data_IF_041214025994
#
_entry.id   IF_041214025994
#
_cell.length_a   1.000
_cell.length_b   1.000
_cell.length_c   1.000
_cell.angle_alpha   90.00
_cell.angle_beta   90.00
_cell.angle_gamma   90.00
#
_symmetry.space_group_name_H-M   'P 1'
#
loop_
_entity.id
_entity.type
_entity.pdbx_description
1 polymer ?
#
# COMPACT_ATOMS: atom_id res chain seq x y z
N UNK A 1 19.21 -27.04 30.39
CA UNK A 1 18.29 -27.23 29.00
C UNK A 1 17.86 -26.35 28.41
N UNK A 2 18.10 -25.68 27.12
CA UNK A 2 17.52 -24.69 26.31
C UNK A 2 16.00 -25.29 25.89
N UNK A 3 14.99 -25.04 25.84
CA UNK A 3 13.84 -25.36 25.24
C UNK A 3 14.53 -25.54 23.97
N UNK A 4 13.65 -26.21 22.99
CA UNK A 4 14.14 -26.45 21.33
C UNK A 4 13.43 -24.77 20.50
N UNK A 5 14.28 -24.27 20.54
CA UNK A 5 13.37 -22.84 19.92
C UNK A 5 12.74 -23.40 18.58
N UNK A 6 11.61 -22.62 18.14
CA UNK A 6 11.35 -23.09 16.93
C UNK A 6 11.66 -22.35 15.84
N UNK A 7 12.50 -23.07 14.67
CA UNK A 7 12.73 -22.27 13.59
C UNK A 7 12.15 -20.26 13.31
N UNK A 8 10.65 -20.81 13.22
CA UNK A 8 9.85 -19.48 13.32
C UNK A 8 10.26 -18.27 14.30
N UNK A 9 10.29 -18.59 15.38
CA UNK A 9 10.87 -18.07 16.89
C UNK A 9 11.91 -16.85 16.30
N UNK A 10 13.30 -17.92 15.63
CA UNK A 10 14.01 -17.56 15.62
C UNK A 10 14.39 -16.16 14.12
N UNK A 11 13.34 -16.30 13.19
CA UNK A 11 13.15 -15.75 12.32
C UNK A 11 12.35 -15.00 12.34
N UNK A 12 11.57 -14.69 13.38
CA UNK A 12 10.80 -13.09 13.85
C UNK A 12 11.57 -12.73 15.07
N UNK A 13 12.55 -13.24 15.40
CA UNK A 13 13.73 -12.60 16.25
C UNK A 13 14.36 -11.83 15.71
N UNK A 14 15.11 -12.27 14.86
CA UNK A 14 15.84 -11.97 13.81
C UNK A 14 15.06 -10.80 12.93
N UNK A 15 13.69 -11.17 12.21
CA UNK A 15 12.88 -9.85 11.37
C UNK A 15 12.68 -8.80 13.05
N UNK A 16 12.34 -8.91 13.93
CA UNK A 16 12.52 -8.17 15.26
C UNK A 16 13.24 -7.18 15.40
N UNK A 17 14.64 -7.15 15.02
CA UNK A 17 15.94 -6.56 15.15
C UNK A 17 16.07 -5.60 14.09
N UNK A 18 15.83 -6.54 12.90
CA UNK A 18 15.69 -5.70 11.75
C UNK A 18 14.72 -4.17 11.65
N UNK A 19 13.11 -4.79 11.51
CA UNK A 19 12.26 -3.77 11.24
C UNK A 19 11.56 -3.16 12.18
N UNK A 20 11.82 -3.50 13.41
CA UNK A 20 11.52 -2.83 15.11
C UNK A 20 12.10 -2.08 16.14
N UNK A 21 13.64 -1.87 15.53
CA UNK A 21 14.68 -1.98 16.40
C UNK A 21 14.42 -2.57 17.97
N UNK A 22 13.96 -3.32 18.02
CA UNK A 22 14.02 -4.50 19.06
C UNK A 22 15.24 -5.21 19.29
N UNK A 23 16.19 -4.46 20.07
CA UNK A 23 17.63 -4.73 20.56
C UNK A 23 17.52 -6.28 20.94
N UNK A 24 18.99 -6.78 20.40
CA UNK A 24 19.35 -8.44 21.10
C UNK A 24 20.30 -8.09 21.92
N UNK A 25 21.04 -6.94 22.14
CA UNK A 25 21.31 -6.50 23.40
C UNK A 25 20.55 -6.53 24.29
N UNK A 26 20.51 -6.96 25.83
CA UNK A 26 20.46 -6.36 26.58
C UNK A 26 21.78 -5.02 27.45
N UNK A 27 21.92 -3.70 26.59
CA UNK A 27 22.33 -2.79 26.57
C UNK A 27 22.64 -3.00 28.43
N UNK A 28 23.23 -2.80 29.68
CA UNK A 28 23.27 -3.06 30.76
C UNK A 28 22.38 -1.35 31.12
N UNK A 29 21.23 -1.63 31.62
CA UNK A 29 20.64 -0.46 32.27
C UNK A 29 21.93 0.77 33.01
N UNK A 30 21.50 1.79 32.42
CA UNK A 30 23.08 2.93 32.68
C UNK A 30 22.36 3.14 33.95
N UNK A 31 23.21 2.50 34.85
CA UNK A 31 23.79 2.80 36.51
C UNK A 31 23.05 4.21 36.48
N UNK A 32 22.05 4.81 36.85
CA UNK A 32 21.57 6.04 37.35
C UNK A 32 22.50 7.09 38.11
N UNK A 33 23.51 7.47 37.05
CA UNK A 33 24.34 8.96 37.62
C UNK A 33 23.20 10.02 38.14
N UNK A 34 23.58 10.01 39.33
CA UNK A 34 22.19 11.75 39.88
C UNK A 34 22.67 13.00 39.31
N UNK A 35 23.40 13.02 38.39
CA UNK A 35 24.23 13.93 37.73
C UNK A 35 24.52 14.20 36.33
N UNK A 36 23.55 14.75 35.69
CA UNK A 36 24.02 15.48 34.36
C UNK A 36 22.59 15.29 33.75
N UNK A 37 22.50 16.53 32.85
CA UNK A 37 21.40 16.62 31.67
C UNK A 37 21.55 16.17 30.27
N UNK A 38 20.85 16.61 29.09
CA UNK A 38 20.87 16.66 28.11
C UNK A 38 19.51 15.87 28.10
N UNK A 39 18.53 15.61 26.92
CA UNK A 39 17.64 14.94 26.37
C UNK A 39 17.67 13.83 25.65
N UNK A 40 18.28 12.64 26.03
CA UNK A 40 18.31 11.57 25.79
C UNK A 40 16.92 11.21 24.92
N UNK A 41 17.28 10.71 23.72
CA UNK A 41 16.44 10.36 22.47
C UNK A 41 15.58 9.35 23.27
N UNK A 42 14.21 9.34 23.39
CA UNK A 42 13.82 8.35 23.99
C UNK A 42 13.85 7.08 23.11
N UNK A 43 14.98 6.04 23.47
CA UNK A 43 14.42 4.63 23.14
C UNK A 43 13.35 3.83 23.69
N UNK A 44 12.50 4.08 23.58
CA UNK A 44 11.08 3.25 23.77
C UNK A 44 12.08 1.99 24.30
N UNK A 45 12.43 1.88 25.39
CA UNK A 45 12.82 0.78 26.20
C UNK A 45 11.51 -0.34 26.58
N UNK A 46 11.43 -1.25 25.79
CA UNK A 46 10.61 -1.87 26.32
C UNK A 46 11.36 -2.52 27.57
N UNK A 47 11.27 -2.14 28.79
CA UNK A 47 12.01 -1.75 29.82
C UNK A 47 12.01 -3.59 30.50
N UNK A 48 13.19 -4.03 30.38
CA UNK A 48 13.49 -5.63 30.49
C UNK A 48 12.73 -6.73 30.01
N UNK A 49 11.26 -6.45 29.24
CA UNK A 49 9.95 -6.87 29.12
C UNK A 49 10.52 -8.05 27.67
N UNK A 50 11.82 -7.81 26.83
CA UNK A 50 12.18 -8.82 25.85
C UNK A 50 13.59 -9.08 25.77
N UNK A 51 13.83 -9.44 27.32
CA UNK A 51 15.30 -10.43 27.51
C UNK A 51 15.65 -11.85 26.74
N UNK A 52 14.38 -12.09 26.41
CA UNK A 52 14.44 -13.64 25.95
C UNK A 52 14.23 -13.27 24.69
N UNK A 53 14.73 -14.28 23.43
CA UNK A 53 13.89 -14.77 22.18
C UNK A 53 12.81 -14.64 21.99
N UNK A 54 12.63 -15.63 22.27
CA UNK A 54 10.95 -15.77 22.77
C UNK A 54 10.36 -15.10 22.88
N UNK A 55 10.48 -14.32 24.35
CA UNK A 55 9.69 -12.73 24.60
C UNK A 55 9.50 -11.76 23.12
N UNK A 56 10.97 -11.92 22.58
CA UNK A 56 11.30 -10.55 21.05
C UNK A 56 10.21 -11.09 19.84
N UNK A 57 10.43 -12.50 20.18
CA UNK A 57 9.54 -13.03 18.88
C UNK A 57 7.66 -12.91 19.17
N UNK A 58 7.28 -13.17 20.36
CA UNK A 58 6.18 -12.96 20.27
C UNK A 58 6.11 -11.59 20.43
N UNK A 59 6.16 -10.54 20.67
CA UNK A 59 6.17 -9.06 20.31
C UNK A 59 5.94 -8.97 19.00
N UNK A 60 6.83 -9.09 18.42
CA UNK A 60 6.92 -9.16 16.51
C UNK A 60 5.44 -9.84 16.45
N UNK A 61 5.48 -10.73 16.81
CA UNK A 61 3.60 -11.31 16.37
C UNK A 61 2.42 -10.70 16.90
N UNK A 62 2.69 -9.97 17.89
CA UNK A 62 1.64 -9.14 18.28
C UNK A 62 1.39 -7.80 17.24
N UNK A 63 3.19 -7.04 16.86
CA UNK A 63 2.84 -6.34 16.31
C UNK A 63 2.27 -6.61 15.15
N UNK A 64 3.12 -7.30 14.13
CA UNK A 64 2.76 -8.16 13.00
C UNK A 64 1.24 -8.09 12.89
N UNK A 65 0.14 -8.81 14.06
CA UNK A 65 -1.14 -9.20 13.38
C UNK A 65 -1.93 -8.11 14.31
N UNK A 66 -1.27 -6.66 14.56
CA UNK A 66 -1.97 -5.44 15.04
C UNK A 66 -2.08 -4.70 13.61
N UNK A 67 -0.71 -4.93 13.43
CA UNK A 67 -0.94 -4.14 11.65
C UNK A 67 -1.75 -4.66 10.18
N UNK A 68 -1.66 -6.19 10.60
CA UNK A 68 -2.63 -7.17 9.82
C UNK A 68 -3.99 -6.55 9.95
N UNK A 69 -4.55 -6.47 11.49
CA UNK A 69 -6.14 -5.94 11.91
C UNK A 69 -6.52 -4.79 11.19
N UNK A 70 -5.20 -4.23 11.24
CA UNK A 70 -5.31 -2.57 10.38
C UNK A 70 -5.17 -2.96 8.89
N UNK A 71 -5.52 -3.68 8.58
CA UNK A 71 -5.13 -4.29 6.76
C UNK A 71 -5.17 -3.29 6.25
N UNK A 72 -3.81 -3.12 5.48
CA UNK A 72 -3.26 -2.01 4.61
C UNK A 72 -3.92 -1.65 3.31
N UNK A 73 -4.83 -0.96 3.27
CA UNK A 73 -5.32 -0.35 2.60
C UNK A 73 -4.30 1.02 1.31
N UNK A 74 -5.18 0.30 0.04
CA UNK A 74 -4.52 1.72 -0.97
C UNK A 74 -5.52 2.53 -1.78
N UNK A 75 -5.49 3.16 -1.14
CA UNK A 75 -6.41 4.23 -2.42
C UNK A 75 -5.30 4.71 -3.82
N UNK A 76 -6.00 4.30 -4.59
CA UNK A 76 -5.85 4.90 -6.49
C UNK A 76 -6.60 5.29 -7.05
N UNK A 77 -5.71 6.81 -7.75
CA UNK A 77 -6.78 7.93 -8.22
C UNK A 77 -6.44 7.62 -9.85
N UNK A 78 -7.34 6.94 -10.67
CA UNK A 78 -7.32 7.53 -12.11
C UNK A 78 -7.75 8.19 -13.09
N UNK A 79 -6.79 9.42 -12.73
CA UNK A 79 -6.77 10.38 -13.35
C UNK A 79 -7.00 10.63 -14.73
N UNK A 80 -5.95 9.60 -16.07
CA UNK A 80 -6.34 9.52 -17.48
C UNK A 80 -5.73 8.39 -17.65
N UNK A 81 -6.51 7.44 -18.70
CA UNK A 81 -5.86 6.57 -19.48
C UNK A 81 -5.65 7.00 -20.83
N UNK A 82 -3.78 6.99 -21.05
CA UNK A 82 -3.26 7.21 -22.30
C UNK A 82 -3.75 6.29 -23.13
N UNK A 83 -4.38 5.04 -22.88
CA UNK A 83 -4.77 4.12 -24.12
C UNK A 83 -6.74 3.97 -23.55
N UNK A 84 -6.88 4.86 -23.33
CA UNK A 84 -8.44 4.82 -23.56
C UNK A 84 -8.57 3.63 -22.18
N UNK A 85 -10.13 3.39 -22.80
CA UNK A 85 -10.69 2.30 -22.05
C UNK A 85 -9.97 0.98 -21.87
N UNK A 86 -8.98 0.53 -22.62
CA UNK A 86 -8.47 -0.35 -22.27
C UNK A 86 -7.23 -0.09 -21.21
N UNK A 87 -6.64 0.85 -21.23
CA UNK A 87 -5.86 1.26 -20.21
C UNK A 87 -6.64 1.26 -18.56
N UNK A 88 -7.78 1.59 -18.55
CA UNK A 88 -8.40 1.22 -17.68
C UNK A 88 -8.86 0.18 -17.20
N UNK A 89 -9.44 -0.80 -17.94
CA UNK A 89 -9.65 -2.12 -18.08
C UNK A 89 -8.49 -2.91 -17.21
N UNK A 90 -7.22 -2.59 -17.99
CA UNK A 90 -5.85 -3.23 -17.31
C UNK A 90 -5.76 -3.00 -15.89
N UNK A 91 -5.99 -1.65 -15.25
CA UNK A 91 -5.98 -1.21 -14.18
C UNK A 91 -7.10 -1.55 -13.27
N UNK A 92 -8.05 -1.87 -13.76
CA UNK A 92 -9.18 -2.81 -12.81
C UNK A 92 -8.89 -4.35 -12.65
N UNK A 93 -8.28 -4.55 -13.68
CA UNK A 93 -8.09 -5.95 -13.67
C UNK A 93 -6.60 -6.29 -12.29
N UNK A 94 -5.81 -5.81 -12.53
CA UNK A 94 -4.15 -5.39 -11.90
C UNK A 94 -4.54 -5.19 -10.43
N UNK A 95 -5.62 -3.65 -10.15
CA UNK A 95 -5.94 -3.79 -8.88
C UNK A 95 -6.96 -5.07 -8.01
N UNK A 96 -7.95 -5.17 -8.92
CA UNK A 96 -9.02 -6.17 -8.09
C UNK A 96 -8.19 -7.66 -8.31
N UNK A 97 -7.28 -7.93 -8.73
CA UNK A 97 -6.38 -9.52 -8.89
C UNK A 97 -7.61 -10.29 -9.59
N UNK A 98 -7.75 -9.96 -10.61
CA UNK A 98 -8.59 -10.55 -11.44
C UNK A 98 -9.90 -10.91 -10.72
N UNK A 99 -10.67 -10.19 -10.03
CA UNK A 99 -11.66 -9.99 -9.00
C UNK A 99 -11.49 -11.02 -7.84
N UNK A 100 -10.09 -11.21 -7.66
CA UNK A 100 -9.92 -12.01 -6.01
C UNK A 100 -9.86 -11.08 -5.18
N UNK A 101 -9.50 -10.03 -5.39
CA UNK A 101 -9.17 -8.75 -4.30
C UNK A 101 -10.63 -8.27 -4.16
N UNK A 102 -11.19 -7.55 -3.29
CA UNK A 102 -12.13 -6.58 -3.10
C UNK A 102 -11.30 -5.21 -3.37
N UNK A 103 -12.27 -4.00 -3.98
CA UNK A 103 -12.10 -3.03 -4.16
C UNK A 103 -13.32 -2.20 -3.82
N UNK A 104 -12.91 -0.94 -3.11
CA UNK A 104 -14.00 0.22 -3.01
C UNK A 104 -13.87 1.47 -3.49
N UNK A 105 -15.10 1.98 -3.90
CA UNK A 105 -15.22 3.16 -4.70
C UNK A 105 -14.98 4.14 -3.58
N UNK A 106 -15.07 5.47 -4.22
CA UNK A 106 -15.38 6.83 -3.44
C UNK A 106 -16.53 6.80 -2.81
N UNK A 107 -17.46 6.39 -3.09
CA UNK A 107 -18.77 6.07 -2.71
C UNK A 107 -18.79 5.11 -1.41
N UNK A 108 -17.80 4.10 -1.36
CA UNK A 108 -18.22 2.92 -0.34
C UNK A 108 -18.56 1.99 -0.69
N UNK A 109 -18.97 2.01 -2.44
CA UNK A 109 -19.49 0.83 -2.67
C UNK A 109 -18.52 -0.41 -3.69
N UNK A 110 -18.72 -1.80 -2.77
CA UNK A 110 -17.81 -2.67 -2.84
C UNK A 110 -17.84 -3.44 -4.11
N UNK A 111 -16.69 -3.49 -5.00
CA UNK A 111 -16.70 -4.48 -5.72
C UNK A 111 -15.43 -5.46 -5.97
N UNK A 112 -16.37 -6.71 -5.67
CA UNK A 112 -15.72 -7.97 -5.37
C UNK A 112 -16.22 -9.20 -6.63
N UNK A 113 -15.12 -9.77 -7.16
CA UNK A 113 -15.30 -10.89 -8.03
C UNK A 113 -15.43 -10.15 -10.00
N UNK A 114 -15.29 -11.40 -10.29
CA UNK A 114 -14.75 -11.35 -11.70
C UNK A 114 -15.86 -10.34 -12.34
N UNK A 115 -17.27 -10.45 -12.18
CA UNK A 115 -18.36 -9.95 -12.81
C UNK A 115 -18.37 -8.76 -12.55
N UNK A 116 -18.36 -8.44 -11.28
CA UNK A 116 -19.10 -7.17 -10.58
C UNK A 116 -17.66 -6.09 -11.45
N UNK A 117 -16.23 -6.50 -11.23
CA UNK A 117 -15.63 -5.98 -11.93
C UNK A 117 -15.78 -5.87 -13.51
N UNK A 118 -16.02 -6.23 -14.01
CA UNK A 118 -16.36 -6.51 -15.44
C UNK A 118 -18.08 -5.40 -15.98
N UNK A 119 -18.59 -5.55 -15.22
CA UNK A 119 -19.68 -4.25 -14.94
C UNK A 119 -19.20 -2.85 -14.58
N UNK A 120 -18.57 -2.67 -13.37
CA UNK A 120 -17.63 -1.62 -13.36
C UNK A 120 -17.13 -1.51 -14.53
N UNK A 121 -16.36 -1.75 -15.38
CA UNK A 121 -15.48 -1.47 -16.65
C UNK A 121 -16.97 -0.86 -17.90
N UNK A 122 -17.72 -1.71 -17.88
CA UNK A 122 -18.95 -1.20 -18.30
C UNK A 122 -19.53 0.29 -18.24
N UNK A 123 -19.71 0.35 -16.98
CA UNK A 123 -19.93 1.60 -16.53
C UNK A 123 -19.49 2.32 -16.59
N UNK A 124 -18.31 2.51 -16.16
CA UNK A 124 -16.65 3.82 -16.91
C UNK A 124 -17.10 3.89 -18.39
N UNK A 125 -17.20 2.67 -19.12
CA UNK A 125 -16.92 3.27 -20.19
C UNK A 125 -18.49 4.53 -21.28
N UNK A 126 -19.43 4.37 -20.05
CA UNK A 126 -20.68 5.04 -20.41
C UNK A 126 -21.12 6.36 -19.31
N UNK A 127 -20.41 6.33 -18.71
CA UNK A 127 -20.95 6.53 -17.45
C UNK A 127 -19.97 8.34 -17.63
N UNK A 128 -19.89 8.82 -18.33
CA UNK A 128 -19.20 10.01 -18.32
C UNK A 128 -18.67 11.03 -19.53
N UNK A 129 -17.60 11.97 -19.42
CA UNK A 129 -17.43 11.95 -20.81
C UNK A 129 -16.83 10.75 -21.50
N UNK A 130 -17.16 10.96 -23.08
CA UNK A 130 -17.08 9.78 -24.04
C UNK A 130 -15.62 9.19 -23.95
N UNK A 131 -15.20 8.15 -23.37
CA UNK A 131 -13.55 7.87 -23.43
C UNK A 131 -13.23 6.86 -24.70
N UNK A 132 -12.64 8.15 -25.82
CA UNK A 132 -12.14 7.47 -27.34
C UNK A 132 -11.70 6.36 -27.14
N UNK A 133 -12.36 5.62 -28.21
CA UNK A 133 -11.85 4.37 -28.53
C UNK A 133 -10.50 4.62 -28.83
N UNK A 134 -9.63 3.33 -28.25
CA UNK A 134 -8.27 3.87 -28.83
C UNK A 134 -7.91 4.38 -29.87
N UNK A 135 -7.10 5.75 -30.07
CA UNK A 135 -6.45 6.19 -31.13
C UNK A 135 -5.76 5.57 -31.24
N UNK A 136 -5.17 4.58 -32.05
CA UNK A 136 -4.97 3.56 -33.30
C UNK A 136 -4.73 4.64 -34.46
N UNK A 137 -3.63 5.46 -34.31
CA UNK A 137 -3.56 6.40 -35.49
C UNK A 137 -4.10 7.75 -35.34
N UNK A 138 -2.93 8.74 -35.67
CA UNK A 138 -3.04 10.34 -35.68
C UNK A 138 -3.46 10.73 -37.21
N UNK A 139 -4.65 9.27 -37.82
CA UNK A 139 -4.91 9.94 -38.99
C UNK A 139 -6.36 10.08 -39.08
N UNK A 140 -7.47 10.22 -38.03
CA UNK A 140 -8.61 10.31 -38.40
C UNK A 140 -9.32 10.97 -37.20
N UNK A 141 -8.26 11.79 -36.28
CA UNK A 141 -9.58 12.83 -35.29
C UNK A 141 -10.37 13.71 -36.50
N UNK A 142 -11.17 13.87 -36.67
CA UNK A 142 -11.79 14.94 -37.62
C UNK A 142 -11.38 16.04 -36.94
N UNK A 143 -10.23 16.90 -38.20
CA UNK A 143 -9.70 18.46 -38.00
C UNK A 143 -10.42 19.32 -37.45
N UNK A 144 -10.61 19.57 -36.75
CA UNK A 144 -11.07 21.48 -35.81
C UNK A 144 -10.89 22.15 -37.36
N UNK A 145 -11.50 22.23 -37.94
CA UNK A 145 -11.59 22.97 -39.19
C UNK A 145 -11.15 24.79 -38.67
N UNK A 146 -9.53 24.54 -39.47
CA UNK A 146 -9.07 26.09 -38.99
C UNK A 146 -9.85 27.14 -39.92
N UNK A 147 -10.64 27.92 -39.35
CA UNK A 147 -11.23 29.06 -39.94
C UNK A 147 -10.31 29.72 -40.35
N UNK A 148 -10.09 30.30 -41.73
CA UNK A 148 -9.01 31.34 -41.97
C UNK A 148 -9.17 32.63 -41.79
N UNK A 149 -8.26 33.17 -40.41
CA UNK A 149 -8.90 34.61 -40.66
C UNK A 149 -8.39 35.51 -41.46
N UNK A 150 -9.08 36.41 -42.41
CA UNK A 150 -9.10 37.20 -43.95
C UNK A 150 -7.68 38.45 -42.84
N UNK A 151 -6.62 38.32 -43.64
CA UNK A 151 -6.20 39.77 -43.69
C UNK A 151 -6.85 41.13 -44.03
N UNK A 152 -6.69 42.13 -43.73
CA UNK A 152 -6.72 43.73 -44.10
C UNK A 152 -5.44 43.88 -44.98
N UNK A 153 -6.01 44.45 -46.15
CA UNK A 153 -5.29 45.10 -46.98
C UNK A 153 -4.69 46.48 -46.86
#
# INVERSE_FOLDING_TARGET
MTPPTNQIDEKLDEWGSRLFNVSTETLPRPRRSRNVGLSSAKFTSTGGQLSTAQARATYVRQKLQAMVRRAPQVMVKLVRAPKGMKGISNNLTYISRDGQLEIEDQDGQVIQGKEAVADLKAEWRDGGTPILPDCQGLSKCPQFGSSKIPHPG
#
